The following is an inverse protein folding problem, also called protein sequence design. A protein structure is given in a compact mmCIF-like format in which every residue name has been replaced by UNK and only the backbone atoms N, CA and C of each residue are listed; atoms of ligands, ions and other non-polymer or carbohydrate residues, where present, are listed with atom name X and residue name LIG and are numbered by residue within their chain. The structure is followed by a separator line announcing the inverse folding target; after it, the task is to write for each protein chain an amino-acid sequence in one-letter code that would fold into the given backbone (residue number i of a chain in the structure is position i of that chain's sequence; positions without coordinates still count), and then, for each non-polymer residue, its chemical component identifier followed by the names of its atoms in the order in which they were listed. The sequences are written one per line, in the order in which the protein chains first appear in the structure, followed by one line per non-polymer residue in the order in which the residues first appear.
data_IF_461249560059
#
_entry.id   IF_461249560059
#
_cell.length_a   1.000
_cell.length_b   1.000
_cell.length_c   1.000
_cell.angle_alpha   90.00
_cell.angle_beta   90.00
_cell.angle_gamma   90.00
#
_symmetry.space_group_name_H-M   'P 1'
#
loop_
_entity.id
_entity.type
_entity.pdbx_description
1 polymer ?
#
# COMPACT_ATOMS: atom_id res chain seq x y z
N UNK A 1 59.37 61.49 9.22
CA UNK A 1 59.72 60.10 8.57
C UNK A 1 58.74 59.86 9.52
N UNK A 2 57.76 59.08 8.45
CA UNK A 2 57.17 57.83 8.38
C UNK A 2 56.37 57.39 9.70
N UNK A 3 54.96 57.33 9.81
CA UNK A 3 54.59 56.75 10.94
C UNK A 3 54.28 55.35 10.38
N UNK A 4 54.09 54.24 11.05
CA UNK A 4 54.36 52.90 11.08
C UNK A 4 52.89 52.89 10.65
N UNK A 5 53.03 51.55 9.72
CA UNK A 5 51.59 51.01 9.45
C UNK A 5 51.37 49.92 10.19
N UNK A 6 50.34 50.38 11.13
CA UNK A 6 49.92 49.26 12.21
C UNK A 6 48.83 48.05 11.37
N UNK A 7 49.30 46.64 10.73
CA UNK A 7 48.57 45.58 10.20
C UNK A 7 47.59 45.59 11.08
N UNK A 8 45.76 46.08 10.15
CA UNK A 8 44.83 45.30 10.36
C UNK A 8 44.67 43.99 11.18
N UNK A 9 45.27 43.44 11.73
CA UNK A 9 44.30 41.58 12.53
C UNK A 9 43.07 41.99 13.17
N UNK A 10 42.69 43.01 13.10
CA UNK A 10 41.12 43.24 14.28
C UNK A 10 39.69 42.47 13.73
N UNK A 11 39.72 42.38 12.14
CA UNK A 11 38.40 42.29 10.89
C UNK A 11 37.63 40.77 11.31
N UNK A 12 38.60 39.41 11.33
CA UNK A 12 38.48 38.17 11.00
C UNK A 12 38.60 37.58 12.02
N UNK A 13 38.54 37.86 13.53
CA UNK A 13 38.01 37.45 14.85
C UNK A 13 36.57 37.55 15.01
N UNK A 14 35.73 39.07 14.87
CA UNK A 14 34.56 39.20 14.95
C UNK A 14 33.85 38.06 13.81
N UNK A 15 33.85 37.78 12.79
CA UNK A 15 33.46 37.13 11.68
C UNK A 15 33.60 35.53 11.94
N UNK A 16 34.67 34.85 13.13
CA UNK A 16 35.00 34.06 13.80
C UNK A 16 33.94 33.68 15.11
N UNK A 17 34.25 34.54 15.70
CA UNK A 17 32.97 35.26 16.55
C UNK A 17 31.27 34.66 15.91
N UNK A 18 30.71 35.29 15.02
CA UNK A 18 29.97 35.45 14.72
C UNK A 18 29.48 33.60 14.35
N UNK A 19 30.63 32.26 14.00
CA UNK A 19 30.27 31.51 13.51
C UNK A 19 29.88 30.52 14.69
N UNK A 20 30.01 30.86 15.90
CA UNK A 20 30.02 30.63 17.46
C UNK A 20 28.61 30.68 17.84
N UNK A 21 27.37 31.27 16.98
CA UNK A 21 26.39 31.41 17.29
C UNK A 21 25.87 29.49 17.74
N UNK A 22 25.63 29.26 18.48
CA UNK A 22 25.29 27.86 19.14
C UNK A 22 23.50 27.98 18.52
N UNK A 23 23.38 27.25 17.62
CA UNK A 23 21.97 27.26 16.66
C UNK A 23 21.48 25.76 17.42
N UNK A 24 20.54 25.56 17.84
CA UNK A 24 19.63 24.84 18.59
C UNK A 24 18.10 24.39 18.23
N UNK A 25 17.36 23.25 18.64
CA UNK A 25 15.98 23.10 18.16
C UNK A 25 14.83 24.03 17.69
N UNK A 26 15.23 25.76 18.39
CA UNK A 26 14.25 26.45 18.48
C UNK A 26 14.29 27.10 16.58
N UNK A 27 16.28 27.42 16.08
CA UNK A 27 16.21 27.51 14.86
C UNK A 27 15.55 26.77 13.45
N UNK A 28 15.42 25.71 13.70
CA UNK A 28 15.20 25.15 12.73
C UNK A 28 13.59 25.23 12.60
N UNK A 29 12.67 26.15 13.62
CA UNK A 29 11.19 26.03 13.88
C UNK A 29 11.08 26.95 12.25
N UNK A 30 9.79 26.01 11.75
CA UNK A 30 9.28 26.35 10.78
C UNK A 30 10.49 25.97 8.92
N UNK A 31 11.66 25.71 9.10
CA UNK A 31 11.96 24.56 8.30
C UNK A 31 11.13 23.55 7.61
N UNK A 32 11.13 23.24 6.40
CA UNK A 32 10.28 21.84 6.23
C UNK A 32 11.46 20.86 5.56
N UNK A 33 11.01 19.59 5.98
CA UNK A 33 11.78 18.35 5.31
C UNK A 33 11.40 17.85 3.99
N UNK A 34 12.56 17.59 2.94
CA UNK A 34 12.09 17.68 1.78
C UNK A 34 11.78 15.71 1.82
N UNK A 35 12.03 14.33 2.68
CA UNK A 35 11.49 13.31 2.58
C UNK A 35 10.43 13.14 3.69
N UNK A 36 9.82 12.00 2.81
CA UNK A 36 8.84 11.65 3.94
C UNK A 36 9.01 11.10 5.89
N UNK A 37 8.17 11.00 6.05
CA UNK A 37 8.58 10.60 7.99
C UNK A 37 8.16 9.58 8.12
N UNK A 38 7.82 8.94 6.93
CA UNK A 38 7.90 7.43 7.07
C UNK A 38 9.31 6.75 6.82
N UNK A 39 10.43 7.31 5.49
CA UNK A 39 11.39 6.89 5.50
C UNK A 39 12.25 6.75 6.73
N UNK A 40 11.98 7.68 7.77
CA UNK A 40 12.85 7.35 8.89
C UNK A 40 12.42 6.06 9.84
N UNK A 41 13.54 5.56 10.40
CA UNK A 41 13.45 4.61 11.34
C UNK A 41 14.00 5.01 12.47
N UNK A 42 13.21 4.21 13.75
CA UNK A 42 13.05 4.76 14.91
C UNK A 42 14.38 4.34 15.44
N UNK A 43 14.94 5.17 16.44
CA UNK A 43 16.68 4.73 16.91
C UNK A 43 17.58 4.50 15.39
N UNK A 44 17.50 5.50 14.51
CA UNK A 44 18.33 5.74 14.05
C UNK A 44 18.39 7.49 13.81
N UNK A 45 19.81 8.16 13.77
CA UNK A 45 20.16 9.17 13.89
C UNK A 45 20.62 9.17 12.21
N UNK A 46 19.92 10.17 11.53
CA UNK A 46 20.20 11.13 10.29
C UNK A 46 20.83 12.53 10.33
N UNK A 47 22.12 12.89 9.74
CA UNK A 47 22.37 14.00 9.73
C UNK A 47 21.75 15.16 8.48
N UNK A 48 20.63 15.74 8.88
CA UNK A 48 20.17 16.60 7.45
C UNK A 48 20.96 17.75 7.18
N UNK A 49 20.61 18.14 6.33
CA UNK A 49 21.56 19.21 5.20
C UNK A 49 20.52 20.08 4.53
N UNK A 50 20.98 21.60 4.79
CA UNK A 50 20.34 22.64 3.91
C UNK A 50 19.99 22.18 2.30
N UNK A 51 18.98 22.17 1.82
CA UNK A 51 18.71 21.83 0.24
C UNK A 51 19.49 22.66 -0.37
N UNK A 52 20.15 22.96 -1.92
CA UNK A 52 20.67 23.65 -2.48
C UNK A 52 19.59 24.47 -3.23
N UNK A 53 18.97 25.66 -3.61
CA UNK A 53 17.96 26.72 -3.96
C UNK A 53 18.19 27.80 -3.98
N UNK A 54 17.76 28.17 -5.43
CA UNK A 54 18.40 29.26 -6.07
C UNK A 54 17.83 30.53 -5.76
N UNK A 55 18.59 31.56 -5.40
CA UNK A 55 18.06 32.83 -4.19
C UNK A 55 17.42 33.80 -5.11
N UNK A 56 17.44 33.92 -6.54
CA UNK A 56 16.90 34.87 -7.38
C UNK A 56 16.31 33.92 -8.67
N UNK A 57 14.88 33.89 -9.27
CA UNK A 57 14.21 33.07 -9.75
C UNK A 57 13.77 34.77 -10.91
N UNK A 58 14.35 34.10 -11.99
CA UNK A 58 13.81 35.69 -13.11
C UNK A 58 12.00 35.12 -13.75
N UNK A 59 11.44 35.72 -13.19
CA UNK A 59 9.84 36.11 -13.71
C UNK A 59 9.86 37.15 -14.67
N UNK A 60 9.25 36.74 -16.10
CA UNK A 60 9.15 37.69 -17.39
C UNK A 60 10.05 38.83 -17.34
N UNK A 61 11.59 38.09 -17.05
CA UNK A 61 12.71 39.11 -17.51
C UNK A 61 13.13 39.71 -16.64
N UNK A 62 12.22 39.90 -14.96
CA UNK A 62 12.99 40.89 -13.78
C UNK A 62 13.69 39.54 -12.69
N UNK A 63 14.09 40.04 -12.21
CA UNK A 63 14.90 39.33 -10.79
C UNK A 63 14.28 39.34 -9.73
N UNK A 64 13.34 38.24 -9.13
CA UNK A 64 12.85 38.59 -8.28
C UNK A 64 13.18 37.39 -7.29
N UNK A 65 13.28 37.69 -6.07
CA UNK A 65 13.34 36.80 -4.93
C UNK A 65 12.93 35.30 -4.98
N UNK A 66 13.33 34.44 -4.77
CA UNK A 66 12.63 32.80 -5.51
C UNK A 66 11.58 33.05 -3.78
N UNK A 67 10.39 32.45 -3.81
CA UNK A 67 9.67 32.57 -2.57
C UNK A 67 9.60 31.04 -2.04
N UNK A 68 10.08 30.40 -2.48
CA UNK A 68 10.65 28.36 -2.05
C UNK A 68 11.40 28.53 -0.43
N UNK A 69 10.53 28.13 0.31
CA UNK A 69 10.80 27.70 1.68
C UNK A 69 11.70 26.89 2.09
N UNK A 70 13.07 27.14 2.85
CA UNK A 70 14.09 26.48 3.05
C UNK A 70 13.77 25.20 3.55
N UNK A 71 14.63 24.32 2.90
CA UNK A 71 13.93 22.57 2.91
C UNK A 71 15.46 21.82 3.46
N UNK A 72 15.07 21.06 4.39
CA UNK A 72 16.10 20.11 5.06
C UNK A 72 15.94 18.55 4.29
N UNK A 73 17.53 18.29 4.08
CA UNK A 73 17.11 17.28 3.01
C UNK A 73 18.27 16.44 3.70
N UNK A 74 18.76 14.89 3.70
CA UNK A 74 19.56 14.10 3.46
C UNK A 74 20.22 13.73 2.40
N UNK A 75 21.49 14.05 2.09
CA UNK A 75 22.40 13.35 0.62
C UNK A 75 21.84 12.40 0.01
N UNK A 76 22.31 11.14 1.27
CA UNK A 76 22.32 9.70 0.34
C UNK A 76 20.67 9.58 0.72
N UNK A 77 19.97 9.70 1.15
CA UNK A 77 18.50 9.92 1.40
C UNK A 77 18.05 9.91 -0.44
N UNK A 78 18.46 11.68 -0.76
CA UNK A 78 18.26 12.56 -1.86
C UNK A 78 18.58 11.38 -2.96
N UNK A 79 19.59 10.70 -2.92
CA UNK A 79 20.05 9.86 -4.09
C UNK A 79 19.27 8.23 -4.47
N UNK A 80 18.75 8.02 -2.88
CA UNK A 80 17.92 7.03 -3.36
C UNK A 80 16.72 7.61 -3.73
N UNK A 81 16.04 8.04 -3.34
CA UNK A 81 14.61 8.68 -4.16
C UNK A 81 15.36 9.23 -5.44
N UNK A 82 16.14 9.80 -6.05
CA UNK A 82 16.29 10.14 -7.10
C UNK A 82 16.41 8.25 -7.98
N UNK A 83 17.23 7.98 -7.64
CA UNK A 83 17.59 6.16 -8.12
C UNK A 83 15.55 5.51 -7.97
N UNK A 84 14.95 5.41 -7.07
CA UNK A 84 13.91 5.17 -7.32
C UNK A 84 13.28 5.43 -7.93
N UNK A 85 13.03 6.77 -8.13
CA UNK A 85 12.26 7.98 -8.99
C UNK A 85 12.35 7.17 -10.23
N UNK A 86 13.77 7.38 -11.21
CA UNK A 86 14.42 6.97 -12.41
C UNK A 86 14.11 5.75 -12.52
N UNK A 87 14.23 4.54 -11.58
CA UNK A 87 13.54 3.41 -12.03
C UNK A 87 12.03 3.18 -12.21
N UNK A 88 11.23 4.17 -11.26
CA UNK A 88 9.66 4.17 -11.94
C UNK A 88 9.42 4.81 -12.86
N UNK A 89 10.38 5.98 -13.48
CA UNK A 89 9.79 6.22 -15.52
C UNK A 89 10.32 5.37 -16.25
N UNK A 90 11.02 4.56 -15.51
CA UNK A 90 11.90 3.40 -16.82
C UNK A 90 10.75 2.54 -16.79
N UNK A 91 10.36 1.91 -15.71
CA UNK A 91 9.26 0.94 -15.81
C UNK A 91 8.11 1.60 -16.39
N UNK A 92 7.72 2.56 -15.88
CA UNK A 92 6.72 3.65 -16.81
C UNK A 92 6.62 3.89 -18.29
N UNK A 93 8.12 3.98 -18.88
CA UNK A 93 8.16 3.89 -20.21
C UNK A 93 8.27 3.20 -20.77
N UNK A 94 8.58 2.12 -20.08
CA UNK A 94 8.76 0.30 -20.93
C UNK A 94 6.97 -0.17 -20.91
N UNK A 95 5.90 0.38 -20.37
CA UNK A 95 4.91 0.39 -20.57
C UNK A 95 4.20 0.16 -21.88
N UNK A 96 3.89 -0.82 -22.32
CA UNK A 96 3.50 -0.59 -23.94
C UNK A 96 2.13 0.40 -23.64
N UNK A 97 1.95 1.05 -24.96
CA UNK A 97 1.54 2.20 -25.26
C UNK A 97 -0.12 1.34 -25.06
N UNK A 98 -1.23 2.18 -24.51
CA UNK A 98 -2.82 1.78 -24.30
C UNK A 98 -3.12 0.96 -25.62
N UNK A 99 -3.39 -0.05 -25.21
CA UNK A 99 -4.48 -0.80 -26.27
C UNK A 99 -5.68 -1.34 -25.53
N UNK A 100 -6.87 -0.77 -26.13
CA UNK A 100 -8.21 -1.00 -24.88
C UNK A 100 -8.76 -1.84 -24.96
N UNK A 101 -8.24 -3.20 -25.73
CA UNK A 101 -8.49 -4.76 -25.68
C UNK A 101 -7.71 -5.22 -24.42
N UNK A 102 -6.27 -4.97 -23.95
CA UNK A 102 -5.57 -5.36 -22.77
C UNK A 102 -6.13 -5.47 -21.57
N UNK A 103 -6.31 -7.13 -21.22
CA UNK A 103 -7.01 -7.68 -19.85
C UNK A 103 -6.21 -7.34 -18.35
N UNK A 104 -4.99 -7.15 -18.84
CA UNK A 104 -4.18 -6.80 -18.08
C UNK A 104 -3.95 -5.18 -17.45
N UNK A 105 -4.79 -4.73 -18.00
CA UNK A 105 -5.27 -3.22 -17.44
C UNK A 105 -6.41 -3.17 -16.36
N UNK A 106 -6.88 -4.27 -15.76
CA UNK A 106 -7.97 -4.45 -14.68
C UNK A 106 -7.06 -4.95 -13.69
N UNK A 107 -5.77 -5.54 -13.48
CA UNK A 107 -5.29 -6.06 -12.28
C UNK A 107 -5.28 -4.81 -11.63
N UNK A 108 -5.84 -5.19 -10.11
CA UNK A 108 -5.78 -4.53 -8.79
C UNK A 108 -4.06 -3.90 -8.41
N UNK A 109 -3.23 -4.44 -8.86
CA UNK A 109 -1.78 -4.15 -8.46
C UNK A 109 -1.25 -2.71 -10.31
N UNK A 110 -2.07 -2.77 -10.80
CA UNK A 110 -1.70 -1.64 -12.72
C UNK A 110 -2.47 -0.32 -11.95
N UNK A 111 -3.46 -0.13 -11.16
CA UNK A 111 -3.98 1.16 -10.17
C UNK A 111 -2.72 1.54 -9.58
N UNK A 112 -1.57 2.37 -9.54
CA UNK A 112 -0.98 3.42 -9.02
C UNK A 112 -2.49 4.58 -8.98
N UNK A 113 -3.16 4.68 -7.85
CA UNK A 113 -4.15 5.82 -7.62
C UNK A 113 -3.67 7.15 -8.55
N UNK A 114 -2.43 7.41 -8.37
CA UNK A 114 -2.26 8.27 -8.69
C UNK A 114 -2.05 8.71 -10.11
N UNK A 115 -2.04 7.91 -10.82
CA UNK A 115 -2.13 8.17 -12.41
C UNK A 115 -3.57 8.37 -12.87
N UNK A 116 -4.83 7.93 -12.14
CA UNK A 116 -6.21 8.51 -12.34
C UNK A 116 -6.46 9.61 -12.81
N UNK A 117 -5.29 10.69 -12.40
CA UNK A 117 -5.74 12.29 -12.80
C UNK A 117 -4.64 12.54 -13.81
N UNK A 118 -5.13 13.16 -14.88
CA UNK A 118 -4.28 13.20 -15.96
C UNK A 118 -3.59 14.72 -15.28
N UNK A 119 -2.27 14.30 -16.08
CA UNK A 119 -1.03 15.52 -15.19
C UNK A 119 -0.84 16.85 -15.79
N UNK A 120 -2.31 17.02 -15.98
CA UNK A 120 -2.49 18.70 -16.18
C UNK A 120 -3.50 18.75 -14.28
N UNK A 121 -3.86 18.09 -14.20
CA UNK A 121 -5.07 18.12 -12.76
C UNK A 121 -4.69 17.28 -12.10
N UNK A 122 -3.35 16.35 -11.99
CA UNK A 122 -2.59 16.07 -10.87
C UNK A 122 -1.84 17.14 -10.12
N UNK A 123 -2.22 17.73 -8.94
CA UNK A 123 -0.67 18.44 -8.39
C UNK A 123 0.47 17.86 -8.85
N UNK A 124 1.02 18.01 -10.11
CA UNK A 124 2.33 17.48 -10.34
C UNK A 124 3.46 17.45 -9.54
N UNK A 125 3.15 18.63 -8.89
CA UNK A 125 4.18 18.99 -7.48
C UNK A 125 3.58 18.10 -6.30
N UNK A 126 3.95 16.55 -6.65
CA UNK A 126 3.14 15.48 -5.64
C UNK A 126 4.31 15.60 -4.63
N UNK A 127 5.12 16.98 -4.48
CA UNK A 127 5.69 16.86 -2.96
C UNK A 127 5.09 16.96 -1.76
N UNK A 128 4.83 15.34 -1.70
CA UNK A 128 4.14 15.17 -0.37
C UNK A 128 3.93 15.28 0.58
N UNK A 129 2.87 15.94 1.60
CA UNK A 129 2.76 16.64 2.20
C UNK A 129 4.05 16.88 3.12
N UNK A 130 5.02 17.94 3.28
CA UNK A 130 6.24 18.23 3.88
C UNK A 130 6.20 18.01 4.81
N UNK A 131 6.75 17.53 5.88
CA UNK A 131 7.08 17.62 7.26
C UNK A 131 7.50 19.16 7.51
N UNK A 132 6.92 19.87 8.46
CA UNK A 132 7.30 20.95 9.20
C UNK A 132 7.92 20.62 10.53
N UNK A 133 9.05 21.61 10.83
CA UNK A 133 9.78 21.44 12.28
C UNK A 133 9.06 22.35 13.20
N UNK A 134 8.40 21.88 13.97
CA UNK A 134 8.04 22.84 15.19
C UNK A 134 8.75 23.39 16.32
N UNK A 135 8.31 24.37 17.36
CA UNK A 135 9.00 24.78 18.09
C UNK A 135 10.03 24.31 19.54
N UNK A 136 9.64 22.65 19.39
CA UNK A 136 10.33 22.13 19.88
C UNK A 136 11.63 21.32 19.20
N UNK A 137 11.56 21.43 17.69
CA UNK A 137 12.60 20.63 16.85
C UNK A 137 11.87 19.19 16.65
N UNK A 138 11.05 18.72 17.07
CA UNK A 138 9.85 17.91 16.58
C UNK A 138 9.42 18.15 15.04
N UNK A 139 9.21 17.12 14.47
CA UNK A 139 8.37 17.33 13.24
C UNK A 139 6.63 17.36 13.63
N UNK A 140 6.23 18.44 13.19
CA UNK A 140 4.58 18.43 13.16
C UNK A 140 4.42 17.82 12.44
N UNK A 141 3.32 16.56 12.17
CA UNK A 141 2.79 15.29 11.63
C UNK A 141 1.56 16.27 11.34
N UNK A 142 0.98 16.71 10.36
CA UNK A 142 -0.20 17.35 9.65
C UNK A 142 -1.15 15.94 10.88
N UNK A 143 -2.05 16.71 11.09
CA UNK A 143 -3.79 15.71 11.79
C UNK A 143 -3.94 14.81 10.21
N UNK A 144 -3.59 15.28 9.23
CA UNK A 144 -4.25 14.33 7.77
C UNK A 144 -2.89 12.98 8.07
N UNK A 145 -1.68 13.66 7.93
CA UNK A 145 -0.71 12.45 7.70
C UNK A 145 -0.76 11.38 9.19
N UNK A 146 -1.41 12.01 10.00
CA UNK A 146 -1.77 10.87 11.47
C UNK A 146 -2.81 9.81 11.05
N UNK A 147 -3.96 10.88 10.47
CA UNK A 147 -4.94 9.84 10.14
C UNK A 147 -4.59 9.22 9.19
N UNK A 148 -3.92 9.25 7.88
CA UNK A 148 -3.43 8.46 6.93
C UNK A 148 -2.65 6.99 7.24
N UNK A 149 -2.05 7.38 8.23
CA UNK A 149 -0.98 6.20 8.80
C UNK A 149 -1.75 5.19 9.44
N UNK A 150 -2.74 5.76 10.12
CA UNK A 150 -3.81 5.19 10.86
C UNK A 150 -4.43 3.60 9.62
N UNK A 151 -4.76 4.70 8.75
CA UNK A 151 -5.89 3.97 7.83
C UNK A 151 -4.86 2.92 7.15
N UNK A 152 -3.72 3.37 6.70
CA UNK A 152 -2.68 2.47 6.24
C UNK A 152 -2.22 1.30 6.68
N UNK A 153 -2.16 1.68 8.47
CA UNK A 153 -1.97 0.30 9.61
C UNK A 153 -3.04 -0.36 9.10
N UNK A 154 -4.17 0.17 9.69
CA UNK A 154 -5.43 -0.91 9.09
C UNK A 154 -5.95 -1.80 7.40
N UNK A 155 -5.67 -0.87 7.08
CA UNK A 155 -5.36 -1.76 5.45
C UNK A 155 -4.49 -2.80 5.54
N UNK A 156 -3.31 -2.39 6.21
CA UNK A 156 -2.19 -3.33 6.22
C UNK A 156 -2.59 -4.77 6.61
N UNK A 157 -3.75 -4.34 8.06
CA UNK A 157 -3.96 -5.50 9.10
C UNK A 157 -4.93 -6.16 8.64
N UNK A 158 -5.81 -5.63 7.58
CA UNK A 158 -6.46 -6.19 6.78
C UNK A 158 -6.23 -6.56 5.57
N UNK A 159 -5.38 -6.65 4.78
CA UNK A 159 -4.75 -7.47 3.65
C UNK A 159 -3.72 -8.42 4.43
N UNK A 160 -3.24 -8.50 5.55
CA UNK A 160 -2.70 -10.30 6.73
C UNK A 160 -3.97 -10.81 6.81
N UNK A 161 -4.95 -10.59 7.32
CA UNK A 161 -5.95 -11.26 7.30
C UNK A 161 -6.91 -11.94 6.36
N UNK A 162 -6.71 -11.02 5.32
CA UNK A 162 -7.74 -11.52 3.73
C UNK A 162 -6.84 -12.96 3.27
N UNK A 163 -7.83 -14.19 3.76
CA UNK A 163 -7.45 -15.30 2.43
C UNK A 163 -8.49 -15.19 1.60
N UNK A 164 -6.97 -15.75 0.35
CA UNK A 164 -7.52 -15.90 -0.99
C UNK A 164 -8.71 -17.37 -0.75
N UNK A 165 -9.59 -16.46 -1.73
CA UNK A 165 -10.68 -17.81 -1.77
C UNK A 165 -10.06 -18.55 -3.05
N UNK A 166 -9.27 -19.52 -3.27
CA UNK A 166 -8.90 -20.13 -4.07
C UNK A 166 -9.75 -21.58 -3.88
N UNK A 167 -10.83 -21.37 -4.90
CA UNK A 167 -11.62 -22.76 -5.39
C UNK A 167 -10.85 -23.47 -5.93
N UNK A 168 -10.29 -24.75 -5.69
CA UNK A 168 -9.89 -26.12 -6.43
C UNK A 168 -10.91 -26.17 -7.50
N UNK A 169 -10.36 -26.09 -8.82
CA UNK A 169 -11.09 -26.40 -10.08
C UNK A 169 -11.70 -27.82 -9.74
N UNK A 170 -13.48 -27.78 -9.89
CA UNK A 170 -13.79 -29.22 -9.40
C UNK A 170 -13.47 -30.70 -10.57
N UNK A 171 -12.78 -31.25 -9.74
CA UNK A 171 -12.31 -32.62 -10.45
C UNK A 171 -13.39 -33.43 -10.78
N UNK A 172 -13.64 -34.07 -11.40
CA UNK A 172 -14.50 -35.32 -12.15
C UNK A 172 -14.15 -36.15 -11.23
N UNK A 173 -14.94 -36.61 -10.28
CA UNK A 173 -15.29 -37.50 -9.59
C UNK A 173 -14.33 -39.16 -9.91
N UNK A 174 -14.10 -39.40 -11.45
CA UNK A 174 -13.46 -40.11 -11.90
C UNK A 174 -12.34 -40.16 -11.29
N UNK A 175 -11.83 -39.16 -11.09
CA UNK A 175 -10.23 -39.28 -10.74
C UNK A 175 -9.80 -39.17 -9.02
N UNK A 176 -10.73 -39.66 -8.15
CA UNK A 176 -10.63 -39.71 -6.61
C UNK A 176 -9.64 -40.79 -6.21
N UNK A 177 -10.30 -41.83 -6.73
CA UNK A 177 -8.73 -43.90 -6.63
C UNK A 177 -7.73 -43.79 -7.45
N UNK A 178 -6.79 -43.70 -6.74
CA UNK A 178 -5.58 -44.65 -7.39
C UNK A 178 -5.66 -45.97 -7.35
N UNK A 179 -4.98 -46.41 -8.61
CA UNK A 179 -5.49 -48.00 -8.81
C UNK A 179 -4.86 -48.92 -7.23
N UNK A 180 -3.91 -48.25 -6.69
CA UNK A 180 -3.47 -48.47 -5.53
C UNK A 180 -4.60 -48.55 -4.28
N UNK A 181 -5.36 -47.39 -4.33
CA UNK A 181 -6.27 -47.32 -3.08
C UNK A 181 -7.69 -48.23 -3.66
N UNK A 182 -7.96 -48.72 -5.33
CA UNK A 182 -8.61 -49.50 -5.47
C UNK A 182 -8.48 -51.55 -4.91
N UNK A 183 -6.99 -51.04 -5.20
CA UNK A 183 -6.32 -52.57 -5.15
C UNK A 183 -7.12 -52.79 -3.36
N UNK A 184 -6.18 -52.04 -2.29
CA UNK A 184 -6.07 -52.11 -1.09
C UNK A 184 -7.97 -52.00 -0.46
N UNK A 185 -9.18 -51.18 -1.38
CA UNK A 185 -10.47 -51.41 -0.70
C UNK A 185 -11.15 -53.27 -1.30
N UNK A 186 -10.37 -53.93 -2.25
CA UNK A 186 -10.98 -54.74 -2.83
C UNK A 186 -10.21 -55.95 -2.00
N UNK A 187 -8.66 -55.41 -1.56
CA UNK A 187 -8.30 -56.22 -0.35
C UNK A 187 -9.30 -56.46 0.92
N UNK A 188 -9.47 -55.49 1.47
CA UNK A 188 -10.40 -55.54 2.69
C UNK A 188 -12.12 -56.10 2.50
N UNK A 189 -12.13 -55.92 1.53
CA UNK A 189 -13.21 -56.84 0.93
C UNK A 189 -13.37 -58.40 1.24
N UNK A 190 -12.08 -58.93 1.05
CA UNK A 190 -11.59 -60.23 1.38
C UNK A 190 -11.74 -60.57 2.81
N UNK A 191 -11.45 -59.84 3.11
CA UNK A 191 -11.26 -60.44 5.11
C UNK A 191 -12.95 -60.28 5.68
N UNK A 192 -13.87 -60.29 4.92
CA UNK A 192 -15.25 -61.09 5.57
C UNK A 192 -15.63 -62.30 5.66
N UNK A 193 -14.35 -63.12 5.85
CA UNK A 193 -15.04 -64.35 6.04
C UNK A 193 -14.17 -64.87 7.67
N UNK A 194 -15.27 -65.02 8.26
CA UNK A 194 -15.29 -65.56 9.87
C UNK A 194 -15.00 -64.55 10.49
N UNK A 195 -16.30 -63.72 11.57
CA UNK A 195 -16.52 -63.01 12.56
C UNK A 195 -17.56 -64.01 13.00
N UNK A 196 -17.79 -64.81 14.01
CA UNK A 196 -19.23 -65.63 14.62
C UNK A 196 -20.16 -65.00 15.13
N UNK A 197 -21.27 -65.46 14.39
CA UNK A 197 -22.53 -65.24 14.40
C UNK A 197 -22.54 -65.58 16.25
N UNK A 198 -22.41 -64.47 17.58
CA UNK A 198 -23.19 -64.70 18.61
C UNK A 198 -23.67 -63.63 19.08
N UNK A 199 -24.76 -63.59 19.35
CA UNK A 199 -25.57 -62.56 19.75
C UNK A 199 -25.76 -61.28 19.99
N UNK A 200 -26.51 -60.48 19.15
CA UNK A 200 -27.06 -59.26 19.74
C UNK A 200 -28.28 -59.19 18.97
N UNK A 201 -29.22 -58.80 19.89
CA UNK A 201 -30.85 -58.98 19.86
C UNK A 201 -31.27 -58.07 18.75
N UNK A 202 -32.21 -57.79 17.87
CA UNK A 202 -32.70 -57.11 17.16
C UNK A 202 -33.49 -56.01 17.67
N UNK A 203 -33.27 -54.86 17.80
CA UNK A 203 -34.19 -54.14 18.16
C UNK A 203 -34.92 -53.31 17.04
N UNK A 204 -36.02 -53.57 17.03
CA UNK A 204 -36.97 -52.80 15.85
C UNK A 204 -36.57 -51.49 16.06
N UNK A 205 -36.21 -51.16 14.59
CA UNK A 205 -36.34 -49.92 13.92
C UNK A 205 -37.35 -49.07 13.44
N UNK A 206 -37.86 -48.22 13.96
CA UNK A 206 -38.73 -47.37 13.40
C UNK A 206 -38.72 -47.23 11.84
N UNK A 207 -39.75 -47.82 11.03
CA UNK A 207 -39.96 -47.50 9.57
C UNK A 207 -39.52 -46.08 9.17
N UNK A 208 -38.47 -45.52 8.69
CA UNK A 208 -38.50 -44.34 8.50
C UNK A 208 -38.97 -43.68 7.63
N UNK A 209 -40.09 -43.16 7.51
CA UNK A 209 -40.50 -42.52 6.19
C UNK A 209 -39.51 -42.23 5.32
N UNK A 210 -39.74 -42.73 3.79
CA UNK A 210 -39.18 -42.37 2.57
C UNK A 210 -38.69 -40.94 2.32
N UNK A 211 -37.51 -40.19 1.99
CA UNK A 211 -37.51 -38.91 1.93
C UNK A 211 -37.91 -39.09 0.49
N UNK A 212 -38.50 -37.94 0.01
CA UNK A 212 -39.07 -37.61 -0.99
C UNK A 212 -37.75 -37.21 -2.07
N UNK A 213 -37.68 -38.26 -3.22
CA UNK A 213 -36.64 -37.87 -4.16
C UNK A 213 -36.60 -36.04 -5.11
N UNK A 214 -35.51 -35.90 -5.15
CA UNK A 214 -34.91 -35.04 -5.77
C UNK A 214 -35.52 -34.51 -6.61
N UNK A 215 -36.65 -35.70 -7.51
CA UNK A 215 -37.24 -35.26 -8.82
C UNK A 215 -38.83 -34.32 -8.12
N UNK A 216 -39.10 -34.98 -7.38
CA UNK A 216 -40.49 -34.83 -6.37
C UNK A 216 -40.25 -33.35 -5.76
N UNK A 217 -39.18 -32.85 -5.03
CA UNK A 217 -38.98 -31.36 -4.84
C UNK A 217 -38.54 -30.53 -5.86
N UNK A 218 -38.49 -30.64 -6.78
CA UNK A 218 -38.35 -30.30 -7.99
C UNK A 218 -39.83 -29.75 -8.99
N UNK A 219 -40.54 -30.34 -8.44
CA UNK A 219 -41.88 -30.47 -8.91
C UNK A 219 -43.11 -29.24 -8.44
N UNK A 220 -42.54 -29.10 -6.90
CA UNK A 220 -42.98 -28.45 -5.87
C UNK A 220 -42.60 -26.67 -6.19
N UNK A 221 -41.54 -26.58 -6.83
CA UNK A 221 -41.14 -25.49 -6.96
C UNK A 221 -41.44 -25.11 -8.45
N UNK A 222 -41.91 -25.12 -9.39
CA UNK A 222 -42.44 -25.04 -10.64
C UNK A 222 -43.72 -24.29 -10.71
N UNK A 223 -44.32 -24.61 -9.37
CA UNK A 223 -45.94 -23.72 -9.74
C UNK A 223 -46.14 -22.24 -9.25
N UNK A 224 -44.80 -22.12 -8.71
CA UNK A 224 -44.77 -19.94 -8.15
C UNK A 224 -44.08 -19.83 -8.71
N UNK A 225 -43.84 -19.10 -9.80
CA UNK A 225 -43.43 -17.78 -10.79
C UNK A 225 -44.29 -17.42 -11.66
N UNK A 226 -45.57 -16.81 -11.25
CA UNK A 226 -46.51 -15.41 -12.33
C UNK A 226 -47.05 -15.05 -11.62
N UNK A 227 -46.57 -14.59 -10.58
CA UNK A 227 -46.70 -12.86 -10.00
C UNK A 227 -45.68 -12.21 -10.14
N UNK A 228 -46.28 -11.03 -11.31
CA UNK A 228 -45.38 -10.13 -11.62
C UNK A 228 -45.85 -8.65 -10.56
N UNK A 229 -44.79 -8.58 -9.92
CA UNK A 229 -44.37 -7.55 -8.92
C UNK A 229 -44.43 -6.40 -9.03
N UNK A 230 -44.03 -5.36 -10.64
CA UNK A 230 -43.27 -4.66 -11.10
C UNK A 230 -44.44 -3.13 -12.06
N UNK A 231 -45.65 -2.74 -11.35
CA UNK A 231 -45.98 -1.69 -11.88
C UNK A 231 -44.96 -0.33 -11.47
N UNK A 232 -44.13 -0.11 -12.37
CA UNK A 232 -43.80 1.60 -12.77
C UNK A 232 -44.67 2.33 -13.55
N UNK A 233 -45.50 3.35 -13.32
CA UNK A 233 -45.92 4.00 -13.30
C UNK A 233 -44.99 5.34 -13.08
N UNK A 234 -45.24 6.62 -14.15
CA UNK A 234 -44.36 7.47 -14.56
C UNK A 234 -44.42 7.97 -13.22
N UNK A 235 -42.83 8.84 -12.97
CA UNK A 235 -42.85 10.65 -12.46
C UNK A 235 -41.23 10.91 -12.26
#
# INVERSE_FOLDING_TARGET
GEGGSGVGVGSLSAKQAAIRKKYGAKDLKGLAVAHDVESFREGETVIMTLKDAALLESENGALNLAEDEDELMNVDMAEKDKQRDGEKARRKAGRPKYTGTDEAEFDDDYDDDRDRVLGQYSDKDGKGARARIGDAGMVEDSRDAAAKRAAKRDADAAKRHSVSLDTPEMKEAASFYTADEMAALAAKQGKKGKKDKSGKKAKKLRKKKRVASAAELLEATRDEDDEDHGSRSAA
#
